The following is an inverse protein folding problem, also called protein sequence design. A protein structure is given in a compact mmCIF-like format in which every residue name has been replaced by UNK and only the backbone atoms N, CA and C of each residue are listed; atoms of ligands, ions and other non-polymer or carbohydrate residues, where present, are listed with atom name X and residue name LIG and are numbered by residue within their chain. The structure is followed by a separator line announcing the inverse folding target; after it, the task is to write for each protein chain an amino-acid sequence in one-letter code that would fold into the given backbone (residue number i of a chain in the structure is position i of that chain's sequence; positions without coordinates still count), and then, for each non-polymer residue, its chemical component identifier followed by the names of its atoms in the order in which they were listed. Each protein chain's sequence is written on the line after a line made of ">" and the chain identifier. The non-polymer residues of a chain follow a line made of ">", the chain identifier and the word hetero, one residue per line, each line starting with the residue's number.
data_IF_170607710148
#
_entry.id   IF_170607710148
#
_cell.length_a   1.000
_cell.length_b   1.000
_cell.length_c   1.000
_cell.angle_alpha   90.00
_cell.angle_beta   90.00
_cell.angle_gamma   90.00
#
_symmetry.space_group_name_H-M   'P 1'
#
loop_
_entity.id
_entity.type
_entity.pdbx_description
1 polymer ?
#
# COMPACT_ATOMS: atom_id res chain seq x y z
N UNK A 1 -9.44 -2.92 -8.43
CA UNK A 1 -10.35 -2.89 -7.26
C UNK A 1 -10.31 -2.37 -5.84
N UNK A 2 -8.94 -2.25 -5.54
CA UNK A 2 -8.27 -1.21 -4.19
C UNK A 2 -8.45 0.43 -4.69
N UNK A 3 -8.11 0.48 -6.07
CA UNK A 3 -8.03 2.15 -6.56
C UNK A 3 -9.18 2.88 -6.52
N UNK A 4 -10.61 1.77 -7.27
CA UNK A 4 -11.78 2.20 -7.61
C UNK A 4 -12.58 2.42 -5.42
N UNK A 5 -12.10 1.63 -4.70
CA UNK A 5 -12.37 1.28 -3.84
C UNK A 5 -12.10 2.79 -3.01
N UNK A 6 -10.88 3.32 -2.84
CA UNK A 6 -10.25 4.17 -2.11
C UNK A 6 -10.67 5.63 -3.17
N UNK A 7 -10.98 6.04 -4.28
CA UNK A 7 -11.29 6.73 -4.67
C UNK A 7 -10.12 7.74 -4.99
N UNK A 8 -9.02 7.55 -5.51
CA UNK A 8 -8.31 8.34 -5.22
C UNK A 8 -7.43 9.34 -4.09
N UNK A 9 -7.95 8.17 -2.83
CA UNK A 9 -7.21 9.01 -2.04
C UNK A 9 -6.61 8.11 -1.04
N UNK A 10 -5.44 8.46 0.11
CA UNK A 10 -4.85 8.08 0.90
C UNK A 10 -5.19 7.42 1.81
N UNK A 11 -4.99 6.13 1.63
CA UNK A 11 -5.82 5.10 3.17
C UNK A 11 -5.41 5.48 4.61
N UNK A 12 -4.37 6.15 4.39
CA UNK A 12 -3.87 6.99 6.43
C UNK A 12 -4.64 8.19 6.49
N UNK A 13 -4.42 9.68 5.65
CA UNK A 13 -4.91 10.81 5.82
C UNK A 13 -6.31 10.99 5.03
N UNK A 14 -6.22 10.24 4.38
CA UNK A 14 -8.04 10.35 3.27
C UNK A 14 -7.99 11.90 2.42
N UNK A 15 -6.51 12.67 2.30
CA UNK A 15 -6.03 13.11 0.91
C UNK A 15 -6.23 12.64 -0.32
N UNK A 16 -6.20 13.29 -0.87
CA UNK A 16 -6.13 13.20 -2.77
C UNK A 16 -4.27 13.75 -2.86
N UNK A 17 -3.54 12.93 -3.28
CA UNK A 17 -2.15 14.32 -3.96
C UNK A 17 -2.61 14.87 -4.69
N UNK A 18 -2.04 16.29 -4.88
CA UNK A 18 -1.66 17.07 -5.61
C UNK A 18 -0.52 17.38 -6.92
N UNK A 19 0.60 16.19 -6.48
CA UNK A 19 1.42 16.20 -7.15
C UNK A 19 1.65 14.91 -7.52
N UNK A 20 2.49 14.17 -7.11
CA UNK A 20 2.71 13.09 -6.94
C UNK A 20 1.25 12.02 -6.94
N UNK A 21 0.62 10.65 -7.62
CA UNK A 21 0.19 9.77 -7.50
C UNK A 21 0.48 9.14 -6.00
N UNK A 22 -0.73 8.66 -5.89
CA UNK A 22 -0.65 7.64 -4.74
C UNK A 22 0.52 6.63 -5.13
N UNK A 23 0.56 5.74 -4.17
CA UNK A 23 2.15 4.61 -4.03
C UNK A 23 1.16 3.41 -3.36
N UNK A 24 1.64 2.41 -3.72
CA UNK A 24 1.20 0.82 -3.41
C UNK A 24 1.67 0.45 -2.31
N UNK A 25 1.80 0.78 -1.05
CA UNK A 25 2.25 0.38 0.12
C UNK A 25 2.04 -1.07 0.31
N UNK A 26 2.99 -1.92 0.81
CA UNK A 26 2.76 -3.17 0.85
C UNK A 26 3.65 -3.80 2.36
N UNK A 27 3.17 -4.69 2.87
CA UNK A 27 4.16 -5.68 3.94
C UNK A 27 5.27 -6.01 3.30
N UNK A 28 6.48 -5.75 3.72
CA UNK A 28 8.08 -5.84 3.36
C UNK A 28 8.14 -7.53 3.68
N UNK A 29 7.22 -8.05 4.80
CA UNK A 29 7.68 -9.50 4.59
C UNK A 29 6.85 -10.67 4.07
N UNK A 30 5.94 -10.17 3.59
CA UNK A 30 4.99 -11.39 2.54
C UNK A 30 4.79 -10.52 1.25
N UNK A 31 4.85 -9.06 0.78
CA UNK A 31 4.99 -9.05 -0.33
C UNK A 31 3.47 -8.59 -0.16
N UNK A 32 2.56 -8.96 0.64
CA UNK A 32 1.22 -8.37 -0.01
C UNK A 32 0.65 -7.05 0.00
N UNK A 33 -0.08 -6.48 -0.66
CA UNK A 33 -0.22 -4.67 -0.64
C UNK A 33 -1.49 -4.74 0.08
N UNK A 34 -0.83 -3.36 1.01
CA UNK A 34 -2.17 -3.00 2.15
C UNK A 34 -3.03 -2.46 1.25
N UNK A 35 -2.07 -1.02 0.88
CA UNK A 35 -3.08 -0.04 0.45
C UNK A 35 -2.48 1.08 -0.63
N UNK A 36 -3.20 1.64 -1.18
CA UNK A 36 -2.73 3.05 -1.52
C UNK A 36 -2.64 4.07 -1.08
N UNK A 37 -1.01 4.52 -0.80
CA UNK A 37 -0.81 6.00 0.23
C UNK A 37 -0.17 7.22 -0.93
N UNK A 38 -0.64 8.26 -0.12
CA UNK A 38 0.24 9.37 -0.50
C UNK A 38 2.04 9.17 -0.38
N UNK A 39 2.63 9.78 -1.00
CA UNK A 39 4.13 10.08 -0.69
C UNK A 39 4.65 10.25 0.42
N UNK A 40 4.07 11.25 1.03
CA UNK A 40 4.51 11.54 2.59
C UNK A 40 4.20 10.16 3.63
N UNK A 41 3.03 10.01 3.83
CA UNK A 41 2.10 8.81 4.50
C UNK A 41 2.98 7.59 4.44
N UNK A 42 3.19 7.29 3.15
CA UNK A 42 3.90 6.18 2.79
C UNK A 42 5.51 6.36 3.72
N UNK A 43 6.33 7.74 3.42
CA UNK A 43 7.48 6.91 3.67
C UNK A 43 7.26 7.35 5.12
N UNK A 44 6.50 8.06 6.09
CA UNK A 44 6.45 8.04 7.41
C UNK A 44 6.09 6.43 8.09
N UNK A 45 5.48 5.07 7.23
CA UNK A 45 4.86 4.36 7.18
C UNK A 45 5.62 3.16 8.04
N UNK A 46 6.95 3.27 7.90
CA UNK A 46 7.96 2.20 8.00
C UNK A 46 8.33 2.68 9.44
N UNK A 47 8.20 3.84 9.76
CA UNK A 47 8.96 4.74 11.21
C UNK A 47 7.39 5.18 12.34
N UNK A 48 6.34 5.29 12.09
CA UNK A 48 5.50 5.14 12.79
C UNK A 48 4.89 4.82 14.02
N UNK A 49 5.13 5.03 14.84
CA UNK A 49 4.34 4.27 16.12
C UNK A 49 3.14 4.68 16.55
N UNK A 50 2.12 6.35 15.26
CA UNK A 50 1.09 6.51 16.60
C UNK A 50 0.05 5.34 15.85
N UNK A 51 -1.28 5.52 16.77
CA UNK A 51 -2.57 4.79 16.53
C UNK A 51 -2.68 4.51 15.46
N UNK A 52 -3.14 5.63 14.68
CA UNK A 52 -2.91 5.88 13.41
C UNK A 52 -2.81 4.73 12.24
N UNK A 53 -1.05 4.70 11.94
CA UNK A 53 -0.30 3.64 11.37
C UNK A 53 -0.53 2.71 11.51
N UNK A 54 -0.89 2.35 13.14
CA UNK A 54 -1.24 0.86 13.87
C UNK A 54 -2.32 0.68 13.02
N UNK A 55 -3.47 1.34 13.19
CA UNK A 55 -4.81 0.95 12.62
C UNK A 55 -4.51 0.33 11.13
N UNK A 56 -3.96 0.99 10.65
CA UNK A 56 -3.48 1.09 9.07
C UNK A 56 -3.22 -0.41 8.67
N UNK A 57 -2.03 -1.01 9.56
CA UNK A 57 -1.64 -2.04 9.46
C UNK A 57 -2.61 -3.50 9.98
N UNK A 58 -3.14 -3.16 10.89
CA UNK A 58 -4.04 -3.90 11.06
C UNK A 58 -5.79 -3.78 10.49
N UNK A 59 -5.46 -2.92 9.34
CA UNK A 59 -7.22 -2.72 8.66
C UNK A 59 -7.00 -1.96 7.59
N UNK A 60 -6.17 -2.64 7.24
CA UNK A 60 -5.84 -2.17 5.71
C UNK A 60 -7.09 -2.25 4.36
N UNK A 61 -7.07 -1.72 3.61
CA UNK A 61 -7.65 -1.81 2.72
C UNK A 61 -8.12 -2.90 1.57
N UNK A 62 -6.68 -3.23 1.77
CA UNK A 62 -6.67 -5.21 1.31
C UNK A 62 -7.55 -5.80 1.87
N UNK A 63 -7.07 -6.04 3.55
CA UNK A 63 -7.88 -6.62 4.31
C UNK A 63 -9.41 -6.52 4.11
N UNK A 64 -9.85 -5.05 4.60
CA UNK A 64 -11.23 -4.82 4.35
C UNK A 64 -11.83 -5.30 3.25
N UNK A 65 -11.52 -5.66 1.97
CA UNK A 65 -12.09 -5.89 0.83
C UNK A 65 -11.57 -7.60 0.50
N UNK A 66 -11.08 -8.00 1.69
CA UNK A 66 -10.39 -9.79 1.46
C UNK A 66 -10.02 -10.05 0.68
N UNK A 67 -8.90 -9.37 -0.34
CA UNK A 67 -7.77 -9.47 -1.08
C UNK A 67 -6.90 -9.43 -0.73
N UNK A 68 -6.12 -10.28 -1.55
CA UNK A 68 -4.44 -10.96 -1.40
C UNK A 68 -4.03 -10.76 -2.63
N UNK A 69 -3.34 -9.56 -2.65
CA UNK A 69 -2.36 -8.61 -4.22
C UNK A 69 -1.27 -8.82 -3.77
N UNK A 70 -0.01 -9.74 -4.17
CA UNK A 70 1.44 -9.64 -3.82
C UNK A 70 1.83 -8.31 -4.78
N UNK A 71 3.03 -7.61 -4.03
CA UNK A 71 3.73 -6.23 -4.99
C UNK A 71 4.84 -7.68 -5.38
N UNK A 72 5.13 -7.41 -6.68
CA UNK A 72 6.36 -8.31 -7.69
C UNK A 72 7.17 -7.10 -8.12
N UNK A 73 7.84 -6.41 -7.91
CA UNK A 73 8.75 -5.69 -7.98
C UNK A 73 9.42 -6.36 -9.76
N UNK A 74 9.82 -5.84 -10.37
CA UNK A 74 10.53 -5.65 -11.90
C UNK A 74 11.23 -6.91 -12.14
N UNK A 75 12.59 -6.47 -11.50
CA UNK A 75 13.70 -7.64 -11.14
C UNK A 75 13.37 -8.86 -10.75
N UNK A 76 11.77 -9.00 -10.06
CA UNK A 76 11.85 -10.46 -9.64
C UNK A 76 10.85 -11.31 -10.62
N UNK A 77 10.55 -10.10 -11.68
CA UNK A 77 9.61 -10.78 -12.80
C UNK A 77 10.77 -10.77 -13.69
N UNK A 78 12.04 -10.91 -13.42
CA UNK A 78 12.66 -11.30 -14.61
C UNK A 78 13.32 -12.93 -14.61
N UNK A 79 13.56 -12.90 -13.29
CA UNK A 79 14.20 -14.37 -11.85
C UNK A 79 13.05 -15.67 -13.08
N UNK A 80 11.51 -15.57 -13.39
CA UNK A 80 10.41 -16.32 -13.33
C UNK A 80 10.61 -16.89 -14.75
N UNK A 81 11.26 -15.86 -15.65
CA UNK A 81 11.15 -16.01 -17.10
C UNK A 81 12.44 -16.78 -17.72
N UNK A 82 13.47 -16.99 -17.13
CA UNK A 82 14.47 -18.02 -16.85
C UNK A 82 14.66 -18.83 -16.39
N UNK A 83 13.42 -19.78 -15.96
CA UNK A 83 13.36 -21.24 -15.65
C UNK A 83 12.56 -21.44 -16.14
#
# INVERSE_FOLDING_TARGET
>A
MLEKWQSGRCAICGDSPTRRGLVRDHDHRTGLIRGLLCYSCNTTEGRSTSALFANYRDRSPAQILAIEVVYLPLDAISAIRTA
#
